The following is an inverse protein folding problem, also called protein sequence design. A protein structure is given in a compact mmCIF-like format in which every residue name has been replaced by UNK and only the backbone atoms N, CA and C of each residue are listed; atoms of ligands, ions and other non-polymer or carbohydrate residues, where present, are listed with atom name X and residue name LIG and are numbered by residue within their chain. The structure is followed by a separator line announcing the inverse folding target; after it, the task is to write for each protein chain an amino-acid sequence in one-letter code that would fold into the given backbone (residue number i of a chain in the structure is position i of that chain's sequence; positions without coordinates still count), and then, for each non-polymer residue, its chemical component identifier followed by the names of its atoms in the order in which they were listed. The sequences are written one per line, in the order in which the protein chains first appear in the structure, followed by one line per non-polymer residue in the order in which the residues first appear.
data_IF_428710482746
#
_entry.id   IF_428710482746
#
_cell.length_a   1.000
_cell.length_b   1.000
_cell.length_c   1.000
_cell.angle_alpha   90.00
_cell.angle_beta   90.00
_cell.angle_gamma   90.00
#
_symmetry.space_group_name_H-M   'P 1'
#
loop_
_entity.id
_entity.type
_entity.pdbx_description
1 polymer ?
#
# COMPACT_ATOMS: atom_id res chain seq x y z
N UNK A 1 8.63 -16.17 0.26
CA UNK A 1 8.05 -15.65 1.36
C UNK A 1 9.10 -16.41 2.81
N UNK A 2 9.47 -15.92 3.07
CA UNK A 2 10.29 -16.88 4.65
C UNK A 2 9.90 -15.70 5.68
N UNK A 3 9.04 -16.44 6.47
CA UNK A 3 8.51 -15.99 7.82
C UNK A 3 9.07 -15.89 9.25
N UNK A 4 8.73 -14.68 9.71
CA UNK A 4 9.73 -14.15 10.44
C UNK A 4 9.16 -13.30 11.80
N UNK A 5 9.77 -12.60 12.73
CA UNK A 5 8.82 -12.18 13.85
C UNK A 5 9.07 -10.65 13.39
N UNK A 6 7.88 -9.66 14.22
CA UNK A 6 8.21 -8.34 13.89
C UNK A 6 9.69 -7.55 14.20
N UNK A 7 9.64 -7.81 15.56
CA UNK A 7 11.21 -7.28 15.83
C UNK A 7 11.94 -7.94 14.48
N UNK A 8 12.86 -9.26 13.93
CA UNK A 8 13.07 -9.12 13.25
C UNK A 8 12.91 -8.83 11.45
N UNK A 9 11.35 -8.01 11.31
CA UNK A 9 10.87 -6.83 10.34
C UNK A 9 11.88 -6.08 10.32
N UNK A 10 11.57 -5.33 11.77
CA UNK A 10 11.89 -3.98 11.95
C UNK A 10 14.25 -4.08 12.17
N UNK A 11 14.28 -5.12 12.42
CA UNK A 11 15.41 -4.96 12.08
C UNK A 11 16.03 -4.82 10.69
N UNK A 12 15.28 -5.78 9.67
CA UNK A 12 15.52 -6.03 7.98
C UNK A 12 15.34 -4.80 7.24
N UNK A 13 14.15 -3.73 7.73
CA UNK A 13 13.90 -2.96 7.13
C UNK A 13 15.01 -1.86 7.92
N UNK A 14 15.71 -1.56 8.83
CA UNK A 14 16.76 -1.02 8.99
C UNK A 14 17.94 -1.15 8.24
N UNK A 15 18.35 -2.05 8.16
CA UNK A 15 19.00 -2.56 7.28
C UNK A 15 19.07 -2.51 5.75
N UNK A 16 17.94 -2.42 5.32
CA UNK A 16 18.07 -1.96 4.08
C UNK A 16 17.84 -0.47 3.75
N UNK A 17 17.56 0.30 4.96
CA UNK A 17 17.90 1.71 4.56
C UNK A 17 19.72 2.02 4.83
N UNK A 18 19.89 1.31 5.57
CA UNK A 18 21.60 1.59 6.19
C UNK A 18 21.91 1.40 4.54
N UNK A 19 21.87 0.13 4.23
CA UNK A 19 22.23 -0.31 2.87
C UNK A 19 21.83 0.20 1.93
N UNK A 20 21.08 1.06 1.75
CA UNK A 20 20.27 1.67 0.28
C UNK A 20 19.57 0.84 -0.80
N UNK A 21 19.08 -0.24 0.12
CA UNK A 21 18.23 -1.39 -0.67
C UNK A 21 17.33 -0.56 -1.33
N UNK A 22 16.60 -0.82 -2.16
CA UNK A 22 14.90 -0.96 -2.66
C UNK A 22 14.24 -2.02 -1.80
N UNK A 23 13.21 -1.42 -1.18
CA UNK A 23 12.24 -1.70 0.05
C UNK A 23 10.86 -1.27 -0.38
N UNK A 24 9.93 -1.90 -0.16
CA UNK A 24 8.23 -1.49 0.26
C UNK A 24 8.00 -2.54 1.36
N UNK A 25 7.16 -2.38 2.34
CA UNK A 25 6.14 -3.08 2.40
C UNK A 25 4.18 -3.49 2.22
N UNK A 26 3.70 -4.42 2.91
CA UNK A 26 2.35 -4.36 2.60
C UNK A 26 1.63 -5.00 3.89
N UNK A 27 0.24 -4.25 3.87
CA UNK A 27 -0.28 -4.76 5.17
C UNK A 27 -1.56 -5.09 4.77
N UNK A 28 -1.85 -6.57 4.86
CA UNK A 28 -2.53 -6.60 4.27
C UNK A 28 -3.75 -7.43 5.35
N UNK A 29 -5.00 -6.90 5.34
CA UNK A 29 -6.11 -6.99 6.44
C UNK A 29 -7.07 -9.11 5.49
N UNK A 30 -7.66 -9.62 6.22
CA UNK A 30 -8.14 -10.73 5.91
C UNK A 30 -9.06 -10.81 4.70
N UNK A 31 -9.87 -9.57 4.60
CA UNK A 31 -10.72 -9.77 3.24
C UNK A 31 -9.86 -8.80 2.47
N UNK A 32 -8.58 -8.51 1.97
CA UNK A 32 -7.88 -8.40 1.24
C UNK A 32 -7.28 -8.93 0.02
N UNK A 33 -7.91 -8.40 -1.05
CA UNK A 33 -7.50 -9.93 -2.79
C UNK A 33 -6.45 -10.34 -2.25
N UNK A 34 -5.36 -9.70 -1.88
CA UNK A 34 -3.59 -10.17 -2.03
C UNK A 34 -3.60 -11.28 -1.16
N UNK A 35 -4.22 -11.30 0.01
CA UNK A 35 -4.21 -11.98 1.34
C UNK A 35 -5.03 -13.02 1.25
N UNK A 36 -4.00 -14.56 1.04
CA UNK A 36 -5.25 -16.02 1.10
C UNK A 36 -4.86 -16.58 2.73
N UNK A 37 -4.55 -15.64 3.74
CA UNK A 37 -4.53 -15.72 5.04
C UNK A 37 -5.84 -15.45 5.58
N UNK A 38 -5.92 -16.12 6.62
CA UNK A 38 -8.18 -15.28 7.42
C UNK A 38 -6.91 -14.33 8.48
N UNK A 39 -6.03 -14.27 8.52
CA UNK A 39 -5.34 -13.42 9.62
C UNK A 39 -4.54 -12.02 8.52
N UNK A 40 -4.36 -11.00 9.30
CA UNK A 40 -3.61 -9.43 8.82
C UNK A 40 -2.51 -10.26 9.18
N UNK A 41 -1.76 -9.52 7.71
CA UNK A 41 -0.27 -10.15 6.82
C UNK A 41 0.04 -8.72 6.72
N UNK A 42 1.58 -8.91 7.70
CA UNK A 42 2.60 -8.10 7.22
C UNK A 42 3.96 -8.48 6.15
N UNK A 43 3.92 -8.23 5.08
CA UNK A 43 4.92 -8.62 4.14
C UNK A 43 5.97 -7.29 4.35
N UNK A 44 7.15 -7.75 3.94
CA UNK A 44 8.82 -6.93 3.87
C UNK A 44 8.83 -7.48 2.75
N UNK A 45 9.06 -6.48 1.79
CA UNK A 45 10.15 -6.67 0.63
C UNK A 45 11.50 -5.59 0.38
N UNK A 46 12.60 -6.74 -0.20
CA UNK A 46 13.29 -6.48 -0.43
C UNK A 46 13.39 -6.72 -1.33
N UNK A 47 13.10 -5.42 -3.05
CA UNK A 47 13.09 -5.67 -4.17
C UNK A 47 14.77 -5.92 -4.85
N UNK A 48 15.56 -4.79 -3.96
CA UNK A 48 16.75 -5.27 -4.84
C UNK A 48 17.27 -7.21 -4.56
N UNK A 49 17.47 -7.34 -3.59
CA UNK A 49 17.70 -8.67 -3.54
C UNK A 49 16.55 -9.83 -4.05
N UNK A 50 15.64 -9.38 -3.93
CA UNK A 50 14.11 -10.30 -4.76
C UNK A 50 13.69 -11.19 -3.31
N UNK A 51 13.84 -10.77 -2.22
CA UNK A 51 13.37 -11.70 -1.11
C UNK A 51 12.36 -10.91 -0.30
N UNK A 52 10.68 -11.70 -0.06
CA UNK A 52 10.38 -10.95 1.38
C UNK A 52 10.03 -11.97 2.00
N UNK A 53 9.47 -11.42 2.95
CA UNK A 53 9.44 -11.44 4.49
C UNK A 53 8.00 -11.40 4.86
N UNK A 54 7.77 -12.34 5.68
CA UNK A 54 6.07 -12.41 5.93
C UNK A 54 5.73 -12.55 7.50
N UNK A 55 4.77 -11.79 8.17
CA UNK A 55 4.47 -11.74 9.57
C UNK A 55 2.89 -12.29 9.84
N UNK A 56 2.64 -12.74 10.20
CA UNK A 56 0.87 -12.98 10.57
C UNK A 56 0.28 -12.74 12.26
N UNK A 57 -0.65 -11.86 12.52
CA UNK A 57 -1.32 -11.64 13.85
C UNK A 57 -2.72 -11.30 13.18
N UNK A 58 -3.30 -11.88 14.59
CA UNK A 58 -4.54 -11.72 14.90
C UNK A 58 -5.18 -10.33 14.90
N UNK A 59 -4.50 -9.17 15.27
CA UNK A 59 -4.43 -8.32 15.21
C UNK A 59 -4.02 -6.87 14.13
N UNK A 60 -4.50 -5.49 13.46
CA UNK A 60 -3.90 -4.83 12.96
C UNK A 60 -2.51 -4.29 13.19
N UNK A 61 -1.62 -4.50 11.65
CA UNK A 61 0.22 -4.01 12.06
C UNK A 61 0.25 -2.27 12.18
N UNK A 62 -0.75 -1.60 12.82
CA UNK A 62 -1.15 -0.02 12.46
C UNK A 62 0.16 0.91 13.22
N UNK A 63 0.75 0.11 14.80
CA UNK A 63 2.30 0.86 14.80
C UNK A 63 3.28 0.73 14.09
N UNK A 64 3.61 -0.67 13.72
CA UNK A 64 5.14 -1.39 13.02
C UNK A 64 4.61 -0.59 11.51
N UNK A 65 3.12 -0.25 10.92
CA UNK A 65 3.32 0.26 9.69
C UNK A 65 4.22 2.15 9.83
N UNK A 66 3.06 2.06 10.47
CA UNK A 66 3.47 4.10 10.91
C UNK A 66 5.55 3.98 11.21
N UNK A 67 6.02 3.18 11.68
CA UNK A 67 7.13 3.26 11.74
C UNK A 67 8.22 2.73 9.99
N UNK A 68 7.36 1.82 9.52
CA UNK A 68 8.08 1.34 8.47
C UNK A 68 7.88 2.72 7.22
N UNK A 69 6.48 3.29 7.40
CA UNK A 69 6.44 4.20 6.41
C UNK A 69 7.24 5.39 6.73
N UNK A 70 7.73 5.86 8.07
CA UNK A 70 8.36 6.91 8.31
C UNK A 70 10.22 6.42 8.09
N UNK A 71 10.50 5.08 7.64
CA UNK A 71 11.61 4.88 7.38
C UNK A 71 11.86 4.47 5.64
N UNK A 72 10.92 4.43 5.15
CA UNK A 72 10.68 4.30 3.85
C UNK A 72 10.80 5.61 2.95
N UNK A 73 10.27 6.91 3.51
CA UNK A 73 10.09 8.09 2.58
C UNK A 73 10.16 9.23 3.70
N UNK A 74 10.50 8.82 4.74
CA UNK A 74 11.20 9.68 5.46
C UNK A 74 10.01 10.47 6.60
N UNK A 75 10.58 11.55 7.52
CA UNK A 75 9.29 12.07 8.65
C UNK A 75 8.47 13.10 7.60
N UNK A 76 8.67 13.82 6.71
CA UNK A 76 7.89 14.82 6.15
C UNK A 76 6.62 14.33 5.34
N UNK A 77 6.53 12.99 4.68
CA UNK A 77 5.64 12.41 4.06
C UNK A 77 4.35 12.16 4.29
N UNK A 78 4.36 12.04 5.38
CA UNK A 78 2.92 12.01 6.60
C UNK A 78 2.50 13.08 6.41
N UNK A 79 2.90 14.32 6.56
CA UNK A 79 1.89 15.85 6.63
C UNK A 79 1.95 16.22 5.10
N UNK A 80 2.42 16.06 4.05
CA UNK A 80 2.57 16.46 2.86
C UNK A 80 0.87 16.21 2.13
N UNK A 81 0.80 14.45 2.51
CA UNK A 81 -0.33 13.77 1.19
C UNK A 81 -1.26 14.31 1.94
N UNK A 82 -2.07 15.25 2.60
CA UNK A 82 -3.30 15.66 3.65
C UNK A 82 -3.55 16.86 2.50
N UNK A 83 -2.67 17.77 1.78
CA UNK A 83 -2.51 18.80 0.83
C UNK A 83 -3.45 18.89 -0.32
N UNK A 84 -3.86 17.39 -0.70
CA UNK A 84 -4.42 17.63 -2.11
C UNK A 84 -3.43 18.05 -3.10
N UNK A 85 -3.50 18.05 -3.94
CA UNK A 85 -2.93 18.40 -5.08
C UNK A 85 -3.91 19.09 -6.44
N UNK A 86 -3.79 20.31 -7.31
CA UNK A 86 -3.94 20.81 -8.04
C UNK A 86 -3.47 20.06 -9.94
N UNK A 87 -2.82 18.97 -9.38
CA UNK A 87 -2.56 18.27 -10.59
C UNK A 87 -3.79 17.38 -11.08
N UNK A 88 -4.07 17.27 -12.28
CA UNK A 88 -5.25 16.78 -12.34
C UNK A 88 -4.96 15.10 -12.48
N UNK A 89 -6.09 14.45 -12.05
CA UNK A 89 -6.05 12.68 -11.66
C UNK A 89 -6.12 11.82 -13.22
N UNK A 90 -4.61 11.05 -13.51
CA UNK A 90 -4.72 10.06 -14.60
C UNK A 90 -6.27 9.61 -14.83
N UNK A 91 -6.70 8.96 -16.02
CA UNK A 91 -7.82 8.78 -16.52
C UNK A 91 -8.53 7.51 -15.44
N UNK A 92 -7.74 6.28 -15.28
CA UNK A 92 -8.03 5.13 -14.47
C UNK A 92 -8.29 5.54 -12.84
N UNK A 93 -7.37 7.02 -12.46
CA UNK A 93 -7.51 7.43 -10.80
C UNK A 93 -8.86 8.16 -11.13
N UNK A 94 -9.35 8.57 -12.04
CA UNK A 94 -10.51 9.25 -12.41
C UNK A 94 -11.71 8.48 -11.57
N UNK A 95 -11.92 7.18 -12.22
CA UNK A 95 -12.57 6.06 -11.88
C UNK A 95 -12.47 5.44 -10.78
N UNK A 96 -10.95 5.15 -10.27
CA UNK A 96 -10.73 5.10 -8.64
C UNK A 96 -11.33 6.16 -7.59
N UNK A 97 -11.47 7.02 -8.08
CA UNK A 97 -11.89 8.46 -6.81
C UNK A 97 -13.36 8.27 -7.62
N UNK A 98 -14.26 7.99 -8.65
CA UNK A 98 -15.44 8.32 -8.63
C UNK A 98 -16.05 6.72 -7.49
N UNK A 99 -15.58 5.78 -7.86
CA UNK A 99 -16.05 4.50 -7.45
C UNK A 99 -15.53 4.33 -5.68
N UNK A 100 -14.07 5.06 -5.05
CA UNK A 100 -14.16 5.49 -3.82
C UNK A 100 -15.27 6.17 -2.74
N UNK A 101 -15.56 7.33 -3.57
CA UNK A 101 -16.90 8.31 -3.25
C UNK A 101 -18.36 7.51 -2.85
N UNK A 102 -18.61 6.87 -4.34
CA UNK A 102 -19.67 5.91 -4.39
C UNK A 102 -19.35 5.04 -3.17
N UNK A 103 -18.67 4.49 -2.67
CA UNK A 103 -18.31 3.37 -1.82
C UNK A 103 -18.76 3.67 -0.11
N UNK A 104 -17.87 5.29 0.12
CA UNK A 104 -17.96 6.27 1.23
C UNK A 104 -19.11 6.41 1.09
N UNK A 105 -19.92 6.90 0.43
CA UNK A 105 -21.38 7.31 0.86
C UNK A 105 -22.06 6.47 1.01
N UNK A 106 -21.75 5.01 1.08
CA UNK A 106 -22.63 3.97 1.28
C UNK A 106 -22.33 3.19 2.41
N UNK A 107 -21.04 3.94 3.44
CA UNK A 107 -20.36 3.53 4.10
C UNK A 107 -19.76 1.78 4.05
N UNK A 108 -19.40 1.88 2.74
CA UNK A 108 -18.84 0.46 2.01
C UNK A 108 -17.46 0.71 2.10
N UNK A 109 -16.42 -0.35 3.10
CA UNK A 109 -15.17 -0.81 2.84
C UNK A 109 -14.66 -0.83 1.72
N UNK A 110 -13.34 -0.04 1.11
CA UNK A 110 -12.36 -0.78 0.17
C UNK A 110 -10.61 0.30 1.31
N UNK A 111 -10.07 -0.27 -0.09
CA UNK A 111 -8.66 -0.50 0.13
C UNK A 111 -7.85 0.03 -0.93
N UNK A 112 -6.35 0.43 -0.85
CA UNK A 112 -5.69 0.32 -2.31
C UNK A 112 -4.30 0.30 -1.68
N UNK A 113 -3.47 -0.42 -2.42
CA UNK A 113 -2.13 -0.62 -2.29
C UNK A 113 -1.36 0.34 -3.75
N UNK A 114 -0.46 0.79 -3.12
CA UNK A 114 1.11 1.31 -4.01
C UNK A 114 2.06 0.20 -4.42
N UNK A 115 1.60 -0.66 -5.42
CA UNK A 115 3.04 -1.46 -5.72
C UNK A 115 3.89 -0.90 -6.56
N UNK A 116 4.88 -1.32 -5.88
CA UNK A 116 6.28 -0.68 -6.65
C UNK A 116 6.79 -1.72 -7.72
N UNK A 117 7.56 -1.05 -8.61
CA UNK A 117 8.60 -1.86 -9.51
C UNK A 117 8.87 -3.31 -8.74
N UNK A 118 9.01 -4.31 -9.60
CA UNK A 118 9.52 -5.53 -8.90
C UNK A 118 8.87 -6.25 -7.51
N UNK A 119 7.55 -5.46 -6.73
CA UNK A 119 6.73 -6.05 -5.99
C UNK A 119 6.07 -7.43 -6.47
N UNK A 120 5.94 -8.62 -5.30
CA UNK A 120 5.41 -9.94 -5.70
C UNK A 120 3.89 -9.65 -6.13
N UNK A 121 3.20 -8.90 -5.77
CA UNK A 121 1.68 -8.71 -6.07
C UNK A 121 1.62 -7.95 -7.52
N UNK A 122 2.94 -6.87 -8.49
CA UNK A 122 2.58 -6.47 -9.44
C UNK A 122 3.11 -7.40 -10.38
N UNK A 123 1.82 -7.54 -11.17
CA UNK A 123 2.32 -7.77 -12.54
C UNK A 123 2.63 -7.52 -13.55
N UNK A 124 2.83 -5.92 -13.39
CA UNK A 124 3.32 -4.92 -14.35
C UNK A 124 4.90 -4.74 -14.53
N UNK A 125 5.69 -5.72 -13.44
CA UNK A 125 6.31 -5.57 -13.67
C UNK A 125 7.56 -4.48 -13.59
N UNK A 126 8.13 -3.47 -14.27
CA UNK A 126 8.69 -2.53 -14.18
C UNK A 126 7.80 -1.06 -13.64
N UNK A 127 6.54 -1.34 -13.60
CA UNK A 127 5.55 -0.12 -13.54
C UNK A 127 5.16 -0.01 -12.38
N UNK A 128 4.84 1.19 -11.97
CA UNK A 128 4.02 1.40 -10.71
C UNK A 128 2.59 1.17 -11.00
N UNK A 129 1.85 0.25 -9.87
CA UNK A 129 0.61 0.32 -9.76
C UNK A 129 -0.23 0.80 -9.00
N UNK A 130 -1.10 1.32 -9.18
CA UNK A 130 -2.16 1.75 -8.35
C UNK A 130 -3.77 0.74 -8.19
N UNK A 131 -3.31 -0.22 -7.21
CA UNK A 131 -4.61 -1.46 -7.26
C UNK A 131 -5.62 -0.87 -5.94
N UNK A 132 -6.93 -0.65 -6.30
CA UNK A 132 -7.78 -0.42 -5.76
C UNK A 132 -8.77 -1.39 -5.61
N UNK A 133 -9.22 -2.12 -4.56
CA UNK A 133 -10.08 -2.81 -3.88
C UNK A 133 -11.12 -2.69 -3.64
N UNK A 134 -12.20 -3.04 -4.51
CA UNK A 134 -13.93 -2.95 -3.22
C UNK A 134 -14.03 -4.33 -2.80
N UNK A 135 -13.84 -4.37 -1.34
CA UNK A 135 -14.45 -5.13 -0.69
C UNK A 135 -15.35 -6.25 -0.65
N UNK A 136 -16.73 -4.79 -0.74
CA UNK A 136 -17.84 -5.65 -0.77
C UNK A 136 -18.14 -6.43 -2.38
N UNK A 137 -17.63 -5.71 -3.60
CA UNK A 137 -17.87 -6.10 -4.84
C UNK A 137 -16.85 -7.36 -5.29
N UNK A 138 -15.74 -7.35 -4.56
CA UNK A 138 -15.10 -8.37 -5.18
C UNK A 138 -14.00 -7.80 -6.85
N UNK A 139 -14.51 -6.35 -6.51
CA UNK A 139 -13.49 -5.76 -8.33
C UNK A 139 -12.26 -4.92 -7.54
N UNK A 140 -11.33 -5.41 -8.22
CA UNK A 140 -9.86 -4.71 -8.50
C UNK A 140 -10.05 -3.59 -9.81
N UNK A 141 -9.74 -2.06 -9.52
CA UNK A 141 -9.01 -1.08 -10.50
C UNK A 141 -8.15 -1.27 -9.98
N UNK A 142 -7.21 -1.54 -11.57
CA UNK A 142 -5.43 -1.36 -11.77
C UNK A 142 -5.34 0.67 -12.09
N UNK A 143 -4.76 1.03 -12.01
CA UNK A 143 -4.04 2.20 -12.69
C UNK A 143 -2.33 1.87 -12.57
N UNK A 144 -1.58 2.35 -13.81
CA UNK A 144 -0.35 1.59 -14.77
C UNK A 144 0.20 2.79 -14.74
N UNK A 145 1.49 3.04 -14.32
CA UNK A 145 2.07 4.22 -14.62
C UNK A 145 3.83 4.01 -14.43
N UNK A 146 4.31 4.71 -15.62
CA UNK A 146 6.00 4.62 -15.62
C UNK A 146 6.66 5.36 -14.55
N UNK A 147 6.09 6.21 -13.65
CA UNK A 147 6.57 7.22 -12.69
C UNK A 147 5.99 7.00 -11.35
N UNK A 148 6.66 7.11 -9.70
CA UNK A 148 5.80 7.00 -8.77
C UNK A 148 4.83 7.86 -8.63
N UNK A 149 3.57 7.81 -8.89
CA UNK A 149 2.11 8.00 -9.17
C UNK A 149 1.49 8.92 -7.83
N UNK A 150 2.70 9.69 -7.48
CA UNK A 150 2.53 10.83 -6.05
C UNK A 150 1.41 11.54 -6.51
N UNK A 151 1.31 12.17 -7.31
CA UNK A 151 -0.14 13.07 -7.41
C UNK A 151 -1.41 12.45 -7.46
N UNK A 152 -1.55 11.37 -8.32
CA UNK A 152 -2.59 10.27 -8.75
C UNK A 152 -2.78 10.00 -7.09
N UNK A 153 -2.20 9.43 -6.08
CA UNK A 153 -2.15 9.09 -4.79
C UNK A 153 -2.48 10.21 -3.86
N UNK A 154 -2.41 11.55 -4.30
CA UNK A 154 -2.45 12.93 -3.22
C UNK A 154 -4.02 13.34 -3.49
N UNK A 155 -4.84 11.92 -4.31
CA UNK A 155 -6.58 12.12 -4.64
C UNK A 155 -7.20 11.00 -4.08
N UNK A 156 -6.29 10.33 -3.70
CA UNK A 156 -6.92 8.94 -3.23
C UNK A 156 -6.88 8.43 -2.03
N UNK A 157 -5.52 9.11 -1.61
CA UNK A 157 -5.75 8.82 0.04
C UNK A 157 -6.57 9.45 0.98
N UNK A 158 -7.18 10.98 0.83
CA UNK A 158 -7.80 11.43 1.40
C UNK A 158 -9.42 10.99 1.31
N UNK A 159 -9.61 10.39 0.57
CA UNK A 159 -10.89 9.42 0.26
C UNK A 159 -10.69 8.65 0.94
N UNK A 160 -9.71 7.77 1.29
CA UNK A 160 -9.44 6.28 2.05
C UNK A 160 -9.38 6.64 3.45
N UNK A 161 -8.60 7.83 4.25
CA UNK A 161 -9.09 8.18 5.21
C UNK A 161 -10.31 8.81 5.97
N UNK A 162 -11.44 9.52 5.31
CA UNK A 162 -12.44 9.89 5.16
C UNK A 162 -13.31 8.85 5.22
N UNK A 163 -12.85 7.38 5.20
CA UNK A 163 -13.68 6.32 5.53
C UNK A 163 -14.59 6.49 6.85
N UNK A 164 -15.89 5.94 6.87
CA UNK A 164 -16.21 5.88 8.03
C UNK A 164 -15.87 4.04 8.99
N UNK A 165 -15.81 4.82 10.33
CA UNK A 165 -14.99 4.05 10.65
C UNK A 165 -16.20 3.62 11.74
#
# INVERSE_FOLDING_TARGET
MKEVTLDQIKKLANDFVEKAKDWHFHILSPDCQFNISSKFVLILENITDQIAYINYSTVPFMNIGKELLKMLHGDQVVEDRKGGTSVEPSGQVKAIIEKAKKLNSKNKGWHHHLLFPGCIFNKHGDKWVIAFEDIAGGNMIESISNQEPTDDMRHIEPLFYAQGR
#
